data_IF_792710623767
#
_entry.id   IF_792710623767
#
_cell.length_a   1.000
_cell.length_b   1.000
_cell.length_c   1.000
_cell.angle_alpha   90.00
_cell.angle_beta   90.00
_cell.angle_gamma   90.00
#
_symmetry.space_group_name_H-M   'P 1'
#
loop_
_entity.id
_entity.type
_entity.pdbx_description
1 polymer ?
#
# COMPACT_ATOMS: atom_id res chain seq x y z
N UNK A 1 -52.11 -23.17 -18.97
CA UNK A 1 -51.39 -22.36 -20.10
C UNK A 1 -50.87 -21.18 -19.62
N UNK A 2 -51.57 -20.07 -19.23
CA UNK A 2 -51.50 -18.85 -19.30
C UNK A 2 -50.92 -18.91 -17.42
N UNK A 3 -51.73 -19.56 -16.81
CA UNK A 3 -51.32 -19.75 -15.44
C UNK A 3 -49.73 -20.70 -15.43
N UNK A 4 -49.33 -20.96 -15.73
CA UNK A 4 -48.59 -21.94 -15.87
C UNK A 4 -47.01 -20.78 -16.50
N UNK A 5 -47.36 -20.00 -17.29
CA UNK A 5 -46.60 -18.76 -18.25
C UNK A 5 -46.43 -18.06 -16.50
N UNK A 6 -47.39 -17.60 -16.40
CA UNK A 6 -47.01 -16.31 -14.58
C UNK A 6 -45.96 -17.47 -13.65
N UNK A 7 -46.18 -18.17 -13.13
CA UNK A 7 -45.63 -18.99 -12.59
C UNK A 7 -44.25 -19.17 -13.10
N UNK A 8 -43.82 -19.11 -14.38
CA UNK A 8 -42.23 -19.32 -14.80
C UNK A 8 -41.44 -17.10 -15.10
N UNK A 9 -42.83 -16.94 -15.15
CA UNK A 9 -42.61 -15.03 -15.27
C UNK A 9 -41.76 -15.15 -14.08
N UNK A 10 -42.83 -15.33 -12.81
CA UNK A 10 -42.80 -14.45 -11.51
C UNK A 10 -41.57 -15.82 -10.52
N UNK A 11 -40.86 -16.78 -11.08
CA UNK A 11 -39.74 -17.57 -10.99
C UNK A 11 -38.18 -16.97 -11.89
N UNK A 12 -38.34 -16.25 -12.53
CA UNK A 12 -37.24 -15.54 -13.18
C UNK A 12 -37.31 -14.18 -12.82
N UNK A 13 -38.94 -13.50 -12.48
CA UNK A 13 -38.52 -12.05 -11.55
C UNK A 13 -37.48 -12.52 -10.23
N UNK A 14 -38.09 -13.43 -9.72
CA UNK A 14 -37.46 -13.59 -8.33
C UNK A 14 -35.76 -14.14 -8.49
N UNK A 15 -35.35 -14.65 -9.55
CA UNK A 15 -34.57 -15.11 -9.63
C UNK A 15 -33.40 -13.93 -10.49
N UNK A 16 -34.16 -12.80 -10.99
CA UNK A 16 -33.55 -11.45 -11.18
C UNK A 16 -32.99 -10.91 -10.28
N UNK A 17 -34.29 -10.44 -9.18
CA UNK A 17 -33.96 -9.85 -8.24
C UNK A 17 -32.92 -10.05 -7.20
N UNK A 18 -32.77 -11.60 -6.77
CA UNK A 18 -31.66 -12.27 -6.03
C UNK A 18 -30.19 -11.69 -6.66
N UNK A 19 -30.31 -12.09 -8.16
CA UNK A 19 -29.09 -11.56 -8.11
C UNK A 19 -28.30 -10.36 -8.49
N UNK A 20 -29.69 -9.52 -8.39
CA UNK A 20 -29.17 -7.88 -8.47
C UNK A 20 -29.05 -7.17 -7.22
N UNK A 21 -29.65 -7.95 -5.63
CA UNK A 21 -28.89 -7.44 -4.68
C UNK A 21 -27.93 -8.30 -4.35
N UNK A 22 -27.27 -9.39 -4.97
CA UNK A 22 -26.23 -10.21 -4.49
C UNK A 22 -24.71 -8.91 -4.98
N UNK A 23 -24.83 -8.43 -6.55
CA UNK A 23 -23.87 -7.93 -7.16
C UNK A 23 -24.14 -6.37 -6.12
N UNK A 24 -25.15 -5.88 -5.49
CA UNK A 24 -24.94 -4.68 -4.33
C UNK A 24 -24.45 -5.04 -3.05
N UNK A 25 -24.45 -5.88 -2.52
CA UNK A 25 -23.74 -6.54 -1.48
C UNK A 25 -22.24 -6.62 -1.62
N UNK A 26 -21.89 -6.87 -2.64
CA UNK A 26 -20.84 -7.15 -3.06
C UNK A 26 -19.57 -5.95 -3.18
N UNK A 27 -20.75 -5.06 -3.94
CA UNK A 27 -20.03 -3.60 -4.04
C UNK A 27 -19.97 -2.78 -3.18
N UNK A 28 -20.68 -3.05 -2.28
CA UNK A 28 -20.98 -2.02 -0.34
C UNK A 28 -19.81 -2.63 0.38
N UNK A 29 -19.88 -4.33 -0.05
CA UNK A 29 -18.64 -4.54 0.95
C UNK A 29 -17.21 -4.30 0.71
N UNK A 30 -16.63 -4.38 -1.07
CA UNK A 30 -15.51 -3.65 -1.32
C UNK A 30 -15.44 -2.35 -1.50
N UNK A 31 -16.51 -1.75 -1.17
CA UNK A 31 -16.15 -0.38 -0.87
C UNK A 31 -15.71 -0.01 0.53
N UNK A 32 -16.55 -0.82 1.73
CA UNK A 32 -16.20 -0.65 3.15
C UNK A 32 -14.77 -1.26 3.61
N UNK A 33 -13.98 -2.26 2.25
CA UNK A 33 -13.03 -2.59 2.71
C UNK A 33 -11.95 -1.98 2.38
N UNK A 34 -12.03 -1.10 0.96
CA UNK A 34 -11.58 -0.07 0.68
C UNK A 34 -11.12 0.85 1.60
N UNK A 35 -12.62 1.79 2.06
CA UNK A 35 -11.88 3.21 3.03
C UNK A 35 -11.67 2.26 4.49
N UNK A 36 -11.47 1.18 4.49
CA UNK A 36 -11.17 0.59 5.89
C UNK A 36 -9.38 0.37 5.43
N UNK A 37 -8.71 0.35 4.56
CA UNK A 37 -7.44 -0.09 4.01
C UNK A 37 -7.10 1.47 3.99
N UNK A 38 -7.86 2.71 3.08
CA UNK A 38 -7.02 4.14 3.37
C UNK A 38 -7.40 4.78 4.47
N UNK A 39 -7.96 3.99 5.14
CA UNK A 39 -8.06 4.61 6.61
C UNK A 39 -7.27 4.08 7.91
N UNK A 40 -6.35 3.38 7.67
CA UNK A 40 -5.57 2.94 8.02
C UNK A 40 -4.05 2.56 7.22
N UNK A 41 -3.57 4.14 7.23
CA UNK A 41 -2.18 4.41 6.82
C UNK A 41 -1.30 3.67 7.27
N UNK A 42 -1.05 2.57 7.78
CA UNK A 42 -0.02 1.79 8.23
C UNK A 42 0.02 -0.13 8.61
N UNK A 43 -1.13 -0.28 7.83
CA UNK A 43 -0.89 -1.88 8.09
C UNK A 43 -0.64 -2.07 6.66
N UNK A 44 0.77 -3.31 6.69
CA UNK A 44 1.61 -3.82 5.80
C UNK A 44 0.59 -4.96 5.35
N UNK A 45 -0.17 -5.14 5.33
CA UNK A 45 -0.99 -6.74 4.73
C UNK A 45 -1.82 -6.12 3.51
N UNK A 46 -1.07 -7.21 3.06
CA UNK A 46 -1.94 -7.17 1.18
C UNK A 46 -3.42 -7.53 1.63
N UNK A 47 -4.03 -6.98 0.49
CA UNK A 47 -5.30 -7.50 0.43
C UNK A 47 -5.69 -9.07 0.27
N UNK A 48 -5.77 -9.76 1.14
CA UNK A 48 -6.44 -10.96 1.08
C UNK A 48 -8.29 -11.21 1.00
N UNK A 49 -8.40 -11.27 -0.46
CA UNK A 49 -9.81 -11.28 -0.79
C UNK A 49 -10.17 -13.03 -1.20
N UNK A 50 -11.04 -13.09 -0.38
CA UNK A 50 -11.68 -14.63 -0.13
C UNK A 50 -13.27 -14.91 -1.82
N UNK A 51 -12.79 -14.27 -2.57
CA UNK A 51 -14.05 -13.55 -3.26
C UNK A 51 -13.93 -14.26 -4.58
N UNK A 52 -14.82 -15.31 -4.58
CA UNK A 52 -15.34 -16.36 -5.82
C UNK A 52 -15.04 -16.21 -7.03
N UNK A 53 -15.65 -14.42 -7.15
CA UNK A 53 -15.90 -13.97 -8.52
C UNK A 53 -14.75 -13.37 -9.53
N UNK A 54 -14.18 -14.00 -10.40
CA UNK A 54 -13.46 -13.16 -11.84
C UNK A 54 -12.96 -12.18 -11.90
N UNK A 55 -14.19 -10.82 -12.01
CA UNK A 55 -13.47 -9.40 -11.85
C UNK A 55 -13.29 -9.02 -10.79
N UNK A 56 -13.88 -9.39 -9.99
CA UNK A 56 -13.02 -8.64 -8.43
C UNK A 56 -11.30 -9.07 -8.27
N UNK A 57 -11.62 -10.27 -8.70
CA UNK A 57 -10.68 -10.98 -8.06
C UNK A 57 -8.64 -9.97 -9.16
N UNK A 58 -8.99 -9.72 -10.14
CA UNK A 58 -8.25 -8.98 -10.97
C UNK A 58 -8.43 -7.78 -10.34
N UNK A 59 -9.16 -6.62 -9.81
CA UNK A 59 -8.55 -5.48 -9.59
C UNK A 59 -7.82 -5.57 -8.43
N UNK A 60 -8.30 -6.64 -7.25
CA UNK A 60 -7.59 -7.20 -5.87
C UNK A 60 -5.93 -7.17 -6.28
N UNK A 61 -5.79 -8.00 -7.12
CA UNK A 61 -4.30 -8.02 -7.97
C UNK A 61 -3.57 -7.08 -8.18
N UNK A 62 -4.21 -5.98 -9.03
CA UNK A 62 -3.34 -4.76 -9.38
C UNK A 62 -3.47 -3.74 -8.41
N UNK A 63 -4.34 -3.87 -7.46
CA UNK A 63 -4.15 -3.07 -6.40
C UNK A 63 -2.48 -3.42 -5.10
N UNK A 64 -3.20 -5.25 -5.18
CA UNK A 64 -1.71 -5.59 -4.17
C UNK A 64 -0.56 -5.15 -5.20
N UNK A 65 -0.65 -5.53 -6.43
CA UNK A 65 0.44 -4.92 -7.40
C UNK A 65 0.93 -3.90 -7.28
N UNK A 66 0.43 -3.09 -7.07
CA UNK A 66 0.75 -1.22 -6.95
C UNK A 66 1.45 -1.08 -5.63
N UNK A 67 0.17 -1.81 -4.55
CA UNK A 67 0.97 -1.35 -3.07
C UNK A 67 2.94 -1.91 -2.96
N UNK A 68 2.50 -3.49 -3.36
CA UNK A 68 3.74 -4.54 -3.71
C UNK A 68 5.29 -3.21 -3.57
N UNK A 69 4.77 -2.72 -5.28
CA UNK A 69 5.48 -1.52 -5.86
C UNK A 69 5.70 -0.56 -5.31
N UNK A 70 4.82 0.32 -4.04
CA UNK A 70 5.27 1.35 -3.48
C UNK A 70 5.91 0.93 -2.04
N UNK A 71 6.06 -0.46 -1.70
CA UNK A 71 6.34 -0.80 -0.58
C UNK A 71 8.25 -0.83 -0.98
N UNK A 72 8.26 -1.84 -1.85
CA UNK A 72 10.06 -1.21 -2.63
C UNK A 72 10.48 -0.06 -2.56
N UNK A 73 9.60 1.11 -3.25
CA UNK A 73 9.94 2.21 -3.97
C UNK A 73 10.77 2.79 -2.62
N UNK A 74 9.78 2.88 -1.19
CA UNK A 74 9.82 3.19 0.04
C UNK A 74 10.98 2.72 1.36
N UNK A 75 11.21 1.15 0.64
CA UNK A 75 12.43 0.79 1.32
C UNK A 75 13.76 0.96 0.49
N UNK A 76 13.58 1.10 -0.46
CA UNK A 76 14.81 1.56 -1.38
C UNK A 76 15.41 3.36 -0.81
N UNK A 77 14.07 3.84 -0.59
CA UNK A 77 14.79 5.36 -0.74
C UNK A 77 14.96 5.32 0.65
N UNK A 78 14.41 4.93 1.82
CA UNK A 78 15.08 4.33 3.13
C UNK A 78 16.95 3.90 3.22
N UNK A 79 17.00 3.35 2.30
CA UNK A 79 18.19 2.76 2.19
C UNK A 79 19.01 3.64 1.67
N UNK A 80 18.88 4.70 0.58
CA UNK A 80 19.54 5.52 0.23
C UNK A 80 19.67 6.67 1.07
N UNK A 81 18.98 7.30 1.78
CA UNK A 81 18.99 8.27 2.63
C UNK A 81 19.52 7.49 4.44
N UNK A 82 19.94 6.94 4.43
CA UNK A 82 20.93 6.16 5.42
C UNK A 82 22.16 6.30 5.05
N UNK A 83 22.05 5.42 3.93
CA UNK A 83 24.02 5.13 3.02
C UNK A 83 24.48 6.49 3.43
N UNK A 84 23.08 7.77 2.73
CA UNK A 84 23.91 9.30 2.51
C UNK A 84 23.98 9.81 3.61
N UNK A 85 23.43 9.49 4.98
CA UNK A 85 23.59 10.02 6.31
C UNK A 85 25.39 9.15 6.84
N UNK A 86 25.23 8.49 6.54
CA UNK A 86 26.70 7.71 7.08
C UNK A 86 27.96 7.98 6.11
N UNK A 87 27.53 8.43 4.78
CA UNK A 87 28.66 9.36 3.86
C UNK A 87 28.68 10.98 4.79
N UNK A 88 27.79 11.32 4.61
CA UNK A 88 27.78 12.56 5.72
C UNK A 88 28.96 12.30 6.93
N UNK A 89 28.11 11.28 7.43
CA UNK A 89 28.95 11.29 9.02
C UNK A 89 30.37 11.12 8.67
N UNK A 90 30.66 10.10 7.64
CA UNK A 90 32.64 9.83 7.52
C UNK A 90 32.81 11.32 7.15
N UNK A 91 32.84 11.94 6.34
CA UNK A 91 32.72 12.94 6.01
C UNK A 91 33.50 14.39 7.17
N UNK A 92 32.36 14.35 7.44
CA UNK A 92 32.32 14.83 8.87
C UNK A 92 33.38 14.25 10.28
N UNK A 93 33.57 13.45 10.13
CA UNK A 93 34.77 12.72 10.93
C UNK A 93 36.07 12.86 10.23
N UNK A 94 36.19 12.61 9.37
CA UNK A 94 37.60 13.18 8.44
C UNK A 94 37.87 14.62 8.23
N UNK A 95 37.13 15.62 8.37
CA UNK A 95 36.98 16.86 8.77
C UNK A 95 37.29 17.20 9.64
N UNK A 96 37.40 16.53 11.29
CA UNK A 96 37.20 16.99 12.37
C UNK A 96 38.86 16.66 12.44
N UNK A 97 39.82 15.79 11.80
CA UNK A 97 41.29 15.16 12.17
C UNK A 97 42.14 16.09 11.90
N UNK A 98 41.80 16.93 10.59
CA UNK A 98 42.86 18.16 10.00
C UNK A 98 42.72 18.89 10.87
N UNK A 99 41.55 19.66 11.27
CA UNK A 99 41.04 20.94 11.87
C UNK A 99 41.20 20.50 13.36
N UNK A 100 41.48 19.36 13.92
CA UNK A 100 41.84 19.07 15.72
C UNK A 100 43.27 19.35 15.57
N UNK A 101 43.99 18.95 14.46
CA UNK A 101 45.80 19.11 14.55
C UNK A 101 45.99 20.91 14.49
N UNK A 102 45.31 21.06 13.32
CA UNK A 102 45.03 22.60 12.71
C UNK A 102 45.43 23.54 14.08
N UNK A 103 43.89 23.38 15.12
CA UNK A 103 43.84 23.84 16.52
C UNK A 103 44.99 23.76 17.85
N UNK A 104 46.09 22.46 16.90
CA UNK A 104 46.62 22.23 17.80
C UNK A 104 48.30 22.65 17.77
N UNK A 105 48.15 23.47 16.32
CA UNK A 105 49.39 23.98 15.82
C UNK A 105 49.41 25.51 16.20
N UNK A 106 48.01 25.82 15.83
CA UNK A 106 47.55 27.63 16.50
C UNK A 106 48.05 27.78 18.16
N UNK A 107 47.85 26.57 18.95
CA UNK A 107 47.58 26.71 20.24
C UNK A 107 49.38 26.89 20.63
N UNK A 108 50.51 25.90 19.82
CA UNK A 108 51.53 26.35 20.00
C UNK A 108 51.91 27.58 19.67
N UNK A 109 51.85 28.03 18.65
CA UNK A 109 52.28 29.41 18.32
C UNK A 109 51.53 30.85 18.84
N UNK A 110 50.79 30.33 19.77
CA UNK A 110 50.13 31.44 20.62
C UNK A 110 50.93 31.49 21.89
N UNK A 111 51.73 30.55 22.32
CA UNK A 111 52.88 30.35 23.37
C UNK A 111 54.13 31.02 23.09
#
# INVERSE_FOLDING_TARGET
>A
MITVLLILLGLLCVYLVTQNLSYRYDLLSMKKQLSEINEVELTNENIRTSTHLKPTAKISTEINKLITKQQAERQYYKKQVHLQKEEWANISHDLRTPLTSLKGYMELLKT
#
